data_IF_304043933345
#
_entry.id   IF_304043933345
#
_cell.length_a   1.000
_cell.length_b   1.000
_cell.length_c   1.000
_cell.angle_alpha   90.00
_cell.angle_beta   90.00
_cell.angle_gamma   90.00
#
_symmetry.space_group_name_H-M   'P 1'
#
loop_
_entity.id
_entity.type
_entity.pdbx_description
1 polymer ?
#
# COMPACT_ATOMS: atom_id res chain seq x y z
N UNK A 1 4.56 18.73 -16.31
CA UNK A 1 6.23 19.56 -16.30
C UNK A 1 6.60 21.25 -15.17
N UNK A 2 5.62 21.75 -15.67
CA UNK A 2 6.11 23.17 -15.11
C UNK A 2 5.86 23.03 -13.57
N UNK A 3 4.92 22.27 -12.76
CA UNK A 3 4.33 22.17 -11.61
C UNK A 3 5.74 21.11 -10.85
N UNK A 4 6.47 20.54 -11.59
CA UNK A 4 7.36 19.35 -10.45
C UNK A 4 8.86 19.43 -10.89
N UNK A 5 8.78 19.06 -12.84
CA UNK A 5 10.25 18.86 -13.00
C UNK A 5 10.83 20.44 -13.49
N UNK A 6 9.99 21.69 -13.20
CA UNK A 6 11.01 22.62 -14.12
C UNK A 6 11.22 23.36 -12.63
N UNK A 7 10.63 23.38 -11.53
CA UNK A 7 11.06 23.74 -10.14
C UNK A 7 12.26 22.83 -9.19
N UNK A 8 12.24 21.55 -9.96
CA UNK A 8 13.41 20.56 -9.29
C UNK A 8 14.76 20.74 -9.73
N UNK A 9 14.48 20.95 -11.17
CA UNK A 9 16.05 21.22 -11.81
C UNK A 9 16.18 23.30 -12.11
N UNK A 10 15.37 24.12 -11.76
CA UNK A 10 15.61 24.99 -11.66
C UNK A 10 16.97 25.90 -10.84
N UNK A 11 17.70 26.30 -11.82
CA UNK A 11 19.27 27.09 -11.35
C UNK A 11 19.95 25.61 -10.71
N UNK A 12 19.88 24.16 -10.90
CA UNK A 12 20.60 23.20 -9.97
C UNK A 12 21.09 22.13 -11.23
N UNK A 13 22.29 22.45 -11.42
CA UNK A 13 23.22 21.44 -11.92
C UNK A 13 23.31 20.29 -11.33
N UNK A 14 22.14 19.03 -12.11
CA UNK A 14 21.97 17.64 -11.30
C UNK A 14 22.51 16.69 -11.84
N UNK A 15 23.36 15.92 -11.47
CA UNK A 15 23.76 14.55 -12.40
C UNK A 15 22.37 13.99 -12.16
N UNK A 16 22.37 13.48 -13.84
CA UNK A 16 20.95 11.67 -13.58
C UNK A 16 21.99 11.39 -14.97
N UNK A 17 21.34 9.81 -14.16
CA UNK A 17 21.77 8.83 -14.89
C UNK A 17 20.66 7.89 -15.57
N UNK A 18 20.56 7.06 -16.48
CA UNK A 18 19.69 5.97 -16.99
C UNK A 18 19.27 5.11 -16.33
N UNK A 19 17.80 5.67 -15.73
CA UNK A 19 17.36 4.58 -14.65
C UNK A 19 17.35 4.88 -13.52
N UNK A 20 17.48 6.42 -13.05
CA UNK A 20 17.90 6.89 -12.20
C UNK A 20 16.16 7.14 -12.03
N UNK A 21 15.97 7.27 -10.53
CA UNK A 21 14.46 7.19 -9.70
C UNK A 21 14.50 8.98 -8.64
N UNK A 22 13.88 9.73 -9.17
CA UNK A 22 13.86 11.20 -7.91
C UNK A 22 12.35 11.42 -7.84
N UNK A 23 12.55 12.19 -6.49
CA UNK A 23 11.30 12.27 -6.10
C UNK A 23 10.98 13.98 -6.25
N UNK A 24 9.97 14.55 -6.80
CA UNK A 24 9.62 16.03 -7.40
C UNK A 24 8.46 15.50 -5.92
N UNK A 25 8.68 17.09 -5.30
CA UNK A 25 7.34 17.80 -4.58
C UNK A 25 6.83 19.36 -5.02
N UNK A 26 5.62 19.02 -5.50
CA UNK A 26 4.87 20.28 -6.13
C UNK A 26 3.60 20.67 -5.53
N UNK A 27 3.31 21.27 -4.90
CA UNK A 27 1.97 21.76 -4.03
C UNK A 27 1.88 20.97 -3.17
N UNK A 28 0.31 19.94 -3.31
CA UNK A 28 0.30 18.78 -1.93
C UNK A 28 0.56 17.62 -2.80
N UNK A 29 1.55 17.62 -3.18
CA UNK A 29 2.03 15.96 -3.77
C UNK A 29 3.25 15.89 -4.46
N UNK A 30 3.78 14.65 -3.81
CA UNK A 30 5.29 14.25 -4.20
C UNK A 30 4.57 13.05 -5.58
N UNK A 31 5.67 13.74 -6.40
CA UNK A 31 5.19 12.71 -7.85
C UNK A 31 7.18 12.09 -8.20
N UNK A 32 6.98 10.42 -8.54
CA UNK A 32 8.55 10.20 -8.37
C UNK A 32 8.36 10.27 -10.60
N UNK A 33 9.28 10.52 -10.12
CA UNK A 33 9.97 10.13 -12.08
C UNK A 33 11.26 8.94 -11.95
N UNK A 34 11.40 8.63 -13.26
CA UNK A 34 11.83 7.63 -13.39
C UNK A 34 12.97 8.14 -14.98
N UNK A 35 14.14 8.35 -14.80
CA UNK A 35 14.68 8.51 -16.01
C UNK A 35 14.99 7.58 -16.96
N UNK A 36 13.77 7.34 -17.99
CA UNK A 36 13.83 6.65 -19.42
C UNK A 36 15.46 6.55 -20.13
N UNK A 37 16.21 7.51 -20.49
CA UNK A 37 17.01 7.75 -21.56
C UNK A 37 17.94 9.12 -20.70
N UNK A 38 19.13 9.17 -21.46
CA UNK A 38 19.86 10.55 -21.28
C UNK A 38 21.01 10.43 -22.74
N UNK A 39 20.82 11.88 -22.62
CA UNK A 39 22.09 12.29 -23.88
C UNK A 39 22.69 13.34 -23.73
N UNK A 40 24.56 13.31 -22.88
CA UNK A 40 25.14 11.67 -23.90
C UNK A 40 24.93 10.16 -22.81
N UNK A 41 24.85 9.90 -23.23
CA UNK A 41 24.84 8.32 -22.37
C UNK A 41 26.32 8.19 -21.92
N UNK A 42 26.21 7.38 -20.68
CA UNK A 42 25.35 6.85 -19.51
C UNK A 42 24.65 7.77 -18.59
N UNK A 43 25.32 8.77 -18.58
CA UNK A 43 24.65 10.08 -17.54
C UNK A 43 25.42 11.74 -18.02
N UNK A 44 24.58 12.31 -17.69
CA UNK A 44 24.40 14.36 -18.07
C UNK A 44 24.17 14.41 -16.63
N UNK A 45 24.27 16.10 -17.28
CA UNK A 45 24.03 16.83 -15.91
C UNK A 45 23.52 17.63 -16.49
N UNK A 46 21.92 18.03 -16.15
CA UNK A 46 20.87 18.85 -16.16
C UNK A 46 21.29 20.24 -15.80
N UNK A 47 21.26 20.73 -16.96
CA UNK A 47 21.67 22.26 -17.20
C UNK A 47 20.58 23.60 -17.55
N UNK A 48 20.83 24.55 -17.14
CA UNK A 48 19.29 25.42 -17.42
C UNK A 48 18.86 25.05 -19.35
N UNK A 49 19.85 24.77 -19.90
CA UNK A 49 19.37 24.36 -21.99
C UNK A 49 19.25 22.98 -22.31
N UNK A 50 19.25 22.18 -20.56
CA UNK A 50 18.77 20.86 -21.20
C UNK A 50 17.49 20.80 -21.46
N UNK A 51 16.73 19.98 -22.15
CA UNK A 51 15.66 19.30 -23.17
C UNK A 51 15.23 18.45 -22.65
N UNK A 52 14.35 18.37 -21.61
CA UNK A 52 13.05 17.50 -20.86
C UNK A 52 12.63 17.00 -21.77
N UNK A 53 12.06 15.50 -21.96
CA UNK A 53 10.74 15.52 -22.79
C UNK A 53 10.64 14.49 -21.24
N UNK A 54 9.16 14.77 -21.05
CA UNK A 54 8.43 14.00 -19.89
C UNK A 54 7.30 12.55 -21.28
N UNK A 55 7.39 11.65 -21.26
CA UNK A 55 6.55 10.67 -21.58
C UNK A 55 5.27 10.76 -20.80
N UNK A 56 3.93 10.74 -21.53
CA UNK A 56 2.46 11.29 -20.80
C UNK A 56 2.15 9.95 -20.22
N UNK A 57 2.72 8.62 -19.92
CA UNK A 57 1.80 7.68 -19.21
C UNK A 57 2.94 7.38 -18.35
N UNK A 58 2.30 7.14 -16.88
CA UNK A 58 3.01 6.86 -15.71
C UNK A 58 3.88 5.34 -16.13
N UNK A 59 4.93 5.39 -15.74
CA UNK A 59 5.87 4.08 -15.29
C UNK A 59 5.50 3.29 -14.26
N UNK A 60 4.57 2.17 -14.53
CA UNK A 60 4.81 1.52 -13.21
C UNK A 60 5.74 0.87 -12.76
N UNK A 61 5.62 1.38 -11.51
CA UNK A 61 7.38 0.80 -10.57
C UNK A 61 7.17 -0.71 -10.97
N UNK A 62 8.48 -1.24 -10.82
CA UNK A 62 8.70 -2.85 -11.09
C UNK A 62 8.59 -3.14 -9.82
N UNK A 63 8.53 -3.43 -8.70
CA UNK A 63 7.95 -3.33 -7.78
C UNK A 63 6.91 -3.80 -7.29
N UNK A 64 5.77 -2.51 -7.66
CA UNK A 64 4.37 -2.79 -7.84
C UNK A 64 4.29 -4.39 -8.09
N UNK A 65 4.26 -5.57 -7.68
CA UNK A 65 3.73 -6.82 -7.82
C UNK A 65 2.41 -6.37 -8.67
N UNK A 66 2.38 -7.07 -9.66
CA UNK A 66 1.22 -6.60 -10.85
C UNK A 66 -0.12 -6.74 -10.06
N UNK A 67 -0.77 -6.15 -8.90
CA UNK A 67 -1.67 -6.10 -8.98
C UNK A 67 -3.12 -6.19 -9.97
N UNK A 68 -2.51 -5.53 -11.38
CA UNK A 68 -2.88 -4.88 -12.61
C UNK A 68 -3.54 -6.44 -13.01
N UNK A 69 -3.88 -7.56 -12.63
CA UNK A 69 -4.24 -9.04 -13.31
C UNK A 69 -5.45 -9.65 -12.65
N UNK A 70 -5.66 -9.40 -11.26
CA UNK A 70 -6.32 -10.38 -10.63
C UNK A 70 -7.47 -9.79 -10.02
N UNK A 71 -8.62 -10.87 -10.77
CA UNK A 71 -9.99 -10.06 -10.45
C UNK A 71 -11.05 -11.14 -9.68
N UNK A 72 -11.96 -10.68 -9.15
CA UNK A 72 -12.90 -12.28 -9.30
C UNK A 72 -13.48 -13.12 -9.81
N UNK A 73 -12.83 -12.77 -11.33
CA UNK A 73 -13.34 -14.52 -12.17
C UNK A 73 -11.78 -15.06 -12.13
N UNK A 74 -10.78 -14.54 -11.56
CA UNK A 74 -9.63 -15.67 -11.43
C UNK A 74 -10.01 -16.85 -9.98
N UNK A 75 -10.89 -16.23 -9.70
CA UNK A 75 -11.15 -17.00 -7.74
C UNK A 75 -12.11 -17.97 -8.28
N UNK A 76 -11.91 -19.28 -8.21
CA UNK A 76 -12.46 -20.39 -8.17
C UNK A 76 -13.29 -21.04 -7.17
N UNK A 77 -14.23 -21.58 -6.90
CA UNK A 77 -14.80 -22.74 -5.54
C UNK A 77 -14.70 -21.81 -4.87
N UNK A 78 -14.55 -20.68 -4.28
CA UNK A 78 -14.80 -19.89 -3.42
C UNK A 78 -16.23 -18.74 -3.39
N UNK A 79 -17.12 -18.90 -4.02
CA UNK A 79 -18.24 -18.07 -4.26
C UNK A 79 -18.94 -17.56 -2.89
N UNK A 80 -19.24 -18.45 -2.02
CA UNK A 80 -20.06 -18.08 -0.67
C UNK A 80 -18.84 -17.38 -0.07
N UNK A 81 -17.87 -17.32 -0.63
CA UNK A 81 -16.95 -16.28 0.61
C UNK A 81 -16.62 -14.80 0.09
N UNK A 82 -16.70 -14.97 -1.23
CA UNK A 82 -16.24 -13.76 -2.24
C UNK A 82 -17.50 -12.97 -1.80
N UNK A 83 -18.80 -13.61 -1.95
CA UNK A 83 -20.08 -12.60 -1.84
C UNK A 83 -20.02 -12.34 -0.30
N UNK A 84 -19.64 -12.68 0.60
CA UNK A 84 -19.83 -12.34 2.04
C UNK A 84 -18.42 -10.85 2.10
N UNK A 85 -17.50 -11.07 1.14
CA UNK A 85 -16.31 -10.49 1.09
C UNK A 85 -16.83 -9.15 0.56
N UNK A 86 -17.60 -9.14 -0.54
CA UNK A 86 -18.14 -8.00 -1.36
C UNK A 86 -18.99 -7.19 -0.65
N UNK A 87 -20.27 -8.11 0.14
CA UNK A 87 -20.97 -7.68 1.46
C UNK A 87 -20.10 -6.97 2.57
N UNK A 88 -19.25 -6.89 3.17
CA UNK A 88 -18.65 -6.39 4.04
C UNK A 88 -17.40 -5.45 3.71
N UNK A 89 -16.99 -5.80 2.92
CA UNK A 89 -15.72 -4.77 2.48
C UNK A 89 -16.07 -4.00 1.21
N UNK A 90 -16.63 -4.35 0.01
CA UNK A 90 -16.67 -3.82 -0.94
C UNK A 90 -17.80 -2.97 -1.05
N UNK A 91 -18.88 -3.32 -0.73
CA UNK A 91 -19.87 -2.06 -0.16
C UNK A 91 -19.86 -1.19 0.82
N UNK A 92 -19.43 -1.11 1.35
CA UNK A 92 -18.45 -0.04 2.34
C UNK A 92 -17.88 0.44 1.71
N UNK A 93 -16.78 0.79 1.13
CA UNK A 93 -16.01 1.25 0.49
C UNK A 93 -16.44 2.09 -1.03
N UNK A 94 -17.49 1.22 -1.74
CA UNK A 94 -18.18 2.30 -2.44
C UNK A 94 -19.32 2.52 -2.40
N UNK A 95 -20.05 2.60 -1.16
CA UNK A 95 -21.32 3.09 -0.93
C UNK A 95 -20.98 3.46 0.39
N UNK A 96 -20.40 4.49 0.79
CA UNK A 96 -20.16 4.87 2.42
C UNK A 96 -21.51 5.55 3.21
N UNK A 97 -22.27 6.49 2.17
CA UNK A 97 -23.32 6.93 2.68
C UNK A 97 -24.73 6.14 3.14
N UNK A 98 -24.67 4.89 2.37
CA UNK A 98 -25.61 3.84 2.22
C UNK A 98 -25.50 3.20 4.34
N UNK A 99 -24.53 3.09 4.47
CA UNK A 99 -24.01 2.90 6.09
C UNK A 99 -24.27 3.91 6.84
N UNK A 100 -24.12 5.39 6.13
CA UNK A 100 -24.15 6.45 7.41
C UNK A 100 -25.80 6.94 7.58
N UNK A 101 -26.77 6.71 6.23
CA UNK A 101 -27.96 6.52 6.79
C UNK A 101 -28.78 5.61 7.14
N UNK A 102 -28.25 4.93 7.11
CA UNK A 102 -28.81 3.15 7.58
C UNK A 102 -28.15 3.21 9.05
N UNK A 103 -27.55 4.07 9.72
CA UNK A 103 -26.95 4.30 11.21
C UNK A 103 -25.95 2.88 11.77
N UNK A 104 -25.63 2.08 10.27
CA UNK A 104 -24.60 1.04 10.73
C UNK A 104 -23.72 1.14 11.03
N UNK A 105 -22.45 0.81 11.45
CA UNK A 105 -21.11 1.20 11.14
C UNK A 105 -20.91 0.04 10.47
N UNK A 106 -19.50 -0.24 9.28
CA UNK A 106 -19.03 -0.98 8.66
C UNK A 106 -17.69 -1.84 9.49
N UNK A 107 -18.08 -3.53 9.68
CA UNK A 107 -16.64 -4.01 9.86
C UNK A 107 -15.55 -3.31 9.82
N UNK A 108 -14.71 -2.74 10.92
CA UNK A 108 -13.16 -2.18 10.11
C UNK A 108 -11.97 -3.29 9.64
N UNK A 109 -12.64 -4.54 9.73
CA UNK A 109 -11.61 -5.37 9.59
C UNK A 109 -12.12 -7.00 9.78
N UNK A 110 -11.47 -8.20 9.05
CA UNK A 110 -12.07 -9.27 8.28
C UNK A 110 -10.86 -10.16 8.77
N UNK A 111 -11.30 -11.20 9.25
CA UNK A 111 -10.15 -12.29 9.54
C UNK A 111 -10.51 -13.40 8.52
N UNK A 112 -9.26 -13.65 7.87
CA UNK A 112 -9.28 -14.80 6.80
C UNK A 112 -8.53 -16.03 7.21
N UNK A 113 -8.96 -17.10 7.18
CA UNK A 113 -8.71 -18.57 7.81
C UNK A 113 -8.93 -19.21 6.80
N UNK A 114 -8.00 -20.76 7.16
CA UNK A 114 -7.87 -21.68 5.71
C UNK A 114 -6.83 -22.10 5.51
N UNK A 115 -6.49 -23.32 5.00
CA UNK A 115 -5.39 -23.87 5.10
C UNK A 115 -4.14 -23.23 3.87
N UNK A 116 -3.01 -23.43 3.79
CA UNK A 116 -2.08 -23.07 3.25
C UNK A 116 -2.71 -22.66 1.48
N UNK A 117 -2.41 -22.25 0.84
CA UNK A 117 -2.59 -22.46 -0.50
C UNK A 117 -3.85 -22.28 -1.18
N UNK A 118 -4.81 -22.03 0.22
CA UNK A 118 -6.23 -21.57 -0.37
C UNK A 118 -6.93 -20.24 -0.90
N UNK A 119 -5.52 -19.77 -1.59
CA UNK A 119 -5.90 -18.43 -1.95
C UNK A 119 -6.32 -16.94 -1.19
N UNK A 120 -6.13 -16.89 -0.04
CA UNK A 120 -6.32 -15.99 0.70
C UNK A 120 -5.75 -14.67 0.38
N UNK A 121 -4.67 -14.84 0.27
CA UNK A 121 -3.77 -13.61 -0.12
C UNK A 121 -4.10 -12.72 -1.47
N UNK A 122 -4.78 -13.80 -2.22
CA UNK A 122 -5.17 -14.05 -4.02
C UNK A 122 -6.67 -13.00 -3.91
N UNK A 123 -7.25 -13.65 -3.02
CA UNK A 123 -8.66 -12.55 -2.41
C UNK A 123 -8.23 -11.52 -2.26
N UNK A 124 -7.52 -11.27 -1.40
CA UNK A 124 -7.16 -9.97 -0.89
C UNK A 124 -6.79 -8.66 -2.12
N UNK A 125 -5.84 -9.17 -2.78
CA UNK A 125 -5.86 -9.09 -4.02
C UNK A 125 -6.48 -8.35 -4.67
N UNK A 126 -7.34 -9.32 -5.17
CA UNK A 126 -8.75 -9.26 -5.66
C UNK A 126 -9.75 -7.95 -5.72
N UNK A 127 -10.34 -8.11 -4.21
CA UNK A 127 -10.77 -7.35 -3.76
C UNK A 127 -10.14 -5.80 -3.84
N UNK A 128 -8.88 -5.26 -3.49
CA UNK A 128 -8.18 -4.26 -3.55
C UNK A 128 -8.51 -3.99 -5.12
N UNK A 129 -8.26 -4.87 -6.08
CA UNK A 129 -8.32 -4.27 -7.57
C UNK A 129 -9.82 -4.02 -7.89
N UNK A 130 -10.82 -4.71 -7.75
CA UNK A 130 -12.08 -4.44 -7.39
C UNK A 130 -12.67 -3.12 -7.55
N UNK A 131 -11.88 -2.34 -6.42
CA UNK A 131 -12.81 -1.85 -5.67
C UNK A 131 -11.84 -0.41 -5.73
N UNK A 132 -10.90 -0.32 -6.60
CA UNK A 132 -9.67 0.47 -6.80
C UNK A 132 -9.19 1.04 -5.59
N UNK A 133 -9.62 0.67 -4.47
CA UNK A 133 -8.35 0.89 -2.95
C UNK A 133 -7.09 1.00 -3.35
N UNK A 134 -6.34 1.66 -2.42
CA UNK A 134 -5.10 1.47 -2.36
C UNK A 134 -5.23 0.40 -1.15
N UNK A 135 -3.54 -0.76 -1.76
CA UNK A 135 -3.47 -1.73 -0.70
C UNK A 135 -2.15 -2.22 -0.86
N UNK A 136 -2.01 -2.14 0.90
CA UNK A 136 -1.04 -2.08 1.75
C UNK A 136 -0.68 -3.44 2.04
N UNK A 137 0.24 -4.31 1.51
CA UNK A 137 0.85 -5.97 1.64
C UNK A 137 1.36 -5.49 3.22
N UNK A 138 1.24 -6.16 4.55
CA UNK A 138 1.99 -6.18 5.44
C UNK A 138 2.68 -8.08 5.84
N UNK A 139 3.66 -8.36 5.87
CA UNK A 139 4.11 -9.46 6.18
C UNK A 139 4.73 -9.79 7.40
N UNK A 140 3.76 -10.80 8.37
CA UNK A 140 3.84 -10.81 9.84
C UNK A 140 5.29 -10.99 10.04
N UNK A 141 5.92 -12.15 9.75
CA UNK A 141 7.10 -12.55 10.12
C UNK A 141 8.08 -11.37 9.90
N UNK A 142 7.84 -10.59 8.28
CA UNK A 142 9.02 -9.47 8.39
C UNK A 142 9.27 -8.36 9.66
N UNK A 143 7.66 -7.96 10.09
CA UNK A 143 7.42 -6.99 11.25
C UNK A 143 8.20 -7.76 12.33
N UNK A 144 8.22 -9.20 12.72
CA UNK A 144 8.62 -9.64 13.62
C UNK A 144 10.35 -9.64 13.67
N UNK A 145 10.94 -9.54 12.61
CA UNK A 145 12.24 -9.92 12.15
C UNK A 145 12.97 -8.27 12.65
N UNK A 146 12.43 -7.35 12.64
CA UNK A 146 13.15 -6.57 12.64
C UNK A 146 13.31 -6.10 14.47
N UNK A 147 14.41 -5.16 14.79
CA UNK A 147 14.27 -4.98 16.18
C UNK A 147 13.41 -4.10 17.26
N UNK A 148 12.98 -4.69 18.18
CA UNK A 148 11.98 -4.20 19.32
C UNK A 148 12.01 -2.18 18.85
N UNK A 149 10.78 -1.98 18.71
CA UNK A 149 10.56 -0.67 18.54
C UNK A 149 10.77 -0.13 16.79
N UNK A 150 11.33 -0.74 15.97
CA UNK A 150 11.56 -0.47 14.55
C UNK A 150 9.94 -1.48 14.25
N UNK A 151 9.78 -2.70 14.51
CA UNK A 151 8.35 -3.38 14.05
C UNK A 151 7.17 -2.11 14.37
N UNK A 152 7.06 -1.93 15.67
CA UNK A 152 5.88 -0.87 15.70
C UNK A 152 6.09 0.11 15.29
N UNK A 153 7.24 0.82 14.69
CA UNK A 153 7.22 2.30 14.20
C UNK A 153 6.69 2.17 12.75
N UNK A 154 7.30 0.90 11.72
CA UNK A 154 7.06 0.32 10.65
C UNK A 154 5.22 -0.43 10.69
N UNK A 155 4.97 -0.56 11.47
CA UNK A 155 3.41 -0.87 11.52
C UNK A 155 2.72 0.46 11.56
N UNK A 156 2.99 1.71 12.38
CA UNK A 156 1.91 2.97 12.90
C UNK A 156 2.63 4.09 11.18
N UNK A 157 3.57 3.44 10.47
CA UNK A 157 4.11 4.30 9.62
C UNK A 157 2.77 3.85 8.41
N UNK A 158 2.51 2.10 8.61
CA UNK A 158 2.11 1.66 7.26
C UNK A 158 0.25 2.23 7.10
N UNK A 159 0.00 2.16 8.56
CA UNK A 159 -1.57 2.77 8.63
C UNK A 159 -1.99 4.12 8.92
N UNK A 160 -0.59 5.18 8.89
CA UNK A 160 -0.77 6.57 8.77
C UNK A 160 -0.75 6.58 7.01
N UNK A 161 0.25 6.05 6.49
CA UNK A 161 0.53 6.23 4.68
C UNK A 161 -0.97 5.49 4.03
N UNK A 162 -2.15 4.75 4.64
CA UNK A 162 -2.99 3.63 4.31
C UNK A 162 -4.25 5.01 4.66
N UNK A 163 -3.88 5.67 5.87
CA UNK A 163 -5.04 6.55 5.89
C UNK A 163 -4.43 8.19 5.08
N UNK A 164 -3.51 8.29 4.05
CA UNK A 164 -3.21 9.31 3.87
C UNK A 164 -3.73 9.08 2.44
N UNK A 165 -4.09 7.17 1.88
CA UNK A 165 -4.40 7.20 0.65
C UNK A 165 -5.77 6.25 0.74
N UNK A 166 -6.96 6.84 1.74
CA UNK A 166 -8.08 6.51 1.64
C UNK A 166 -8.56 6.83 0.19
N UNK A 167 -9.57 5.59 -0.25
CA UNK A 167 -9.68 4.68 0.43
C UNK A 167 -8.94 3.30 0.36
N UNK A 168 -7.99 2.99 1.74
CA UNK A 168 -7.31 1.77 1.57
C UNK A 168 -7.81 0.72 2.57
N UNK A 169 -6.54 -0.43 1.72
CA UNK A 169 -7.19 -2.18 2.22
C UNK A 169 -5.41 -2.01 3.11
N UNK A 170 -5.11 -2.57 4.14
CA UNK A 170 -4.28 -3.33 4.98
C UNK A 170 -5.10 -4.33 4.68
N UNK A 171 -3.59 -5.71 3.76
CA UNK A 171 -3.78 -6.47 4.06
C UNK A 171 -2.36 -7.49 5.02
N UNK A 172 -2.86 -7.51 6.39
CA UNK A 172 -1.76 -8.29 7.30
C UNK A 172 -1.64 -10.33 6.82
N UNK A 173 -0.62 -10.46 5.97
CA UNK A 173 -0.08 -11.99 5.86
C UNK A 173 0.50 -12.41 7.04
N UNK A 174 0.07 -13.89 7.44
CA UNK A 174 0.98 -14.65 8.49
C UNK A 174 0.36 -13.38 9.96
N UNK A 175 -0.57 -13.36 10.16
CA UNK A 175 -1.04 -12.62 11.48
C UNK A 175 -0.95 -13.07 12.88
N UNK A 176 -0.79 -14.85 12.68
CA UNK A 176 -0.30 -15.52 13.10
C UNK A 176 0.62 -15.96 14.19
N UNK A 177 1.62 -14.91 13.26
CA UNK A 177 3.23 -14.78 13.38
C UNK A 177 3.17 -13.36 14.37
N UNK A 178 2.58 -12.50 14.16
CA UNK A 178 2.83 -11.24 14.78
C UNK A 178 1.87 -11.48 16.29
N UNK A 179 0.66 -12.47 16.03
CA UNK A 179 0.14 -12.55 17.22
C UNK A 179 -0.24 -14.05 17.44
N UNK A 180 0.57 -14.54 18.18
CA UNK A 180 0.49 -16.22 18.22
C UNK A 180 -0.32 -16.35 19.81
N UNK A 181 -1.02 -17.34 20.53
CA UNK A 181 -1.89 -17.80 21.24
C UNK A 181 -1.24 -17.45 22.51
N UNK A 182 -2.15 -16.38 23.43
CA UNK A 182 -1.33 -15.92 24.74
C UNK A 182 -0.59 -16.94 25.20
N UNK A 183 -0.78 -18.48 25.32
CA UNK A 183 -0.24 -19.76 25.92
C UNK A 183 1.13 -19.76 26.04
N UNK A 184 1.28 -19.52 24.78
CA UNK A 184 3.04 -19.58 23.57
C UNK A 184 3.40 -17.95 23.77
N UNK A 185 2.73 -16.41 24.13
CA UNK A 185 3.66 -15.62 23.88
C UNK A 185 4.38 -15.21 25.01
N UNK A 186 5.61 -15.39 24.68
CA UNK A 186 6.52 -15.41 25.97
C UNK A 186 7.38 -14.21 25.76
N UNK A 187 6.75 -13.06 24.54
CA UNK A 187 7.84 -12.06 23.91
C UNK A 187 6.90 -11.15 24.28
N UNK A 188 7.94 -10.02 25.28
CA UNK A 188 7.69 -8.59 25.70
C UNK A 188 7.24 -7.96 24.19
N UNK A 189 8.06 -8.50 22.80
CA UNK A 189 8.16 -7.40 21.60
C UNK A 189 6.52 -8.03 21.42
N UNK A 190 6.23 -9.00 21.01
CA UNK A 190 4.74 -9.47 20.47
C UNK A 190 3.61 -8.73 21.34
N UNK A 191 3.69 -8.75 22.36
CA UNK A 191 2.32 -8.25 23.17
C UNK A 191 2.54 -6.53 22.73
N UNK A 192 3.71 -5.81 22.43
CA UNK A 192 3.98 -4.43 22.18
C UNK A 192 3.35 -4.03 21.01
N UNK A 193 3.49 -5.29 19.80
CA UNK A 193 3.17 -5.34 18.58
C UNK A 193 1.63 -5.40 18.75
N UNK A 194 1.27 -6.21 19.21
CA UNK A 194 -0.40 -6.85 19.27
C UNK A 194 -1.01 -5.46 19.53
N UNK A 195 -0.39 -4.69 21.27
CA UNK A 195 -1.04 -3.47 21.49
C UNK A 195 -1.17 -2.87 21.14
N UNK A 196 -0.15 -2.40 20.22
CA UNK A 196 -0.33 -0.71 19.09
C UNK A 196 -1.00 -1.35 17.90
N UNK A 197 -1.39 -2.70 17.18
CA UNK A 197 -2.10 -3.14 16.45
C UNK A 197 -3.82 -2.61 16.90
N UNK A 198 -4.05 -3.30 17.81
CA UNK A 198 -5.38 -2.98 18.23
C UNK A 198 -5.49 -1.75 18.33
N UNK A 199 -4.87 -0.44 19.01
CA UNK A 199 -4.50 0.93 19.01
C UNK A 199 -4.85 1.27 17.98
N UNK A 200 -3.94 1.05 16.92
CA UNK A 200 -4.07 1.49 15.27
C UNK A 200 -5.73 1.21 15.06
N UNK A 201 -6.31 -0.06 14.82
CA UNK A 201 -7.32 0.09 14.03
C UNK A 201 -8.47 0.32 15.28
N UNK A 202 -8.01 0.84 16.62
CA UNK A 202 -9.51 1.53 17.42
C UNK A 202 -9.14 2.84 16.78
N UNK A 203 -8.31 3.29 16.73
CA UNK A 203 -7.86 4.70 16.41
C UNK A 203 -8.22 5.36 14.87
N UNK A 204 -8.64 4.32 14.37
CA UNK A 204 -9.33 4.37 12.50
C UNK A 204 -10.67 5.32 12.50
N UNK A 205 -10.14 6.55 11.97
CA UNK A 205 -11.47 8.05 12.13
C UNK A 205 -12.76 6.64 11.20
N UNK A 206 -13.80 6.59 11.40
CA UNK A 206 -14.71 6.15 10.90
C UNK A 206 -15.78 7.49 9.71
#
# INVERSE_FOLDING_TARGET
>A
FDLYLKPFFHEAYRPVTKGDHFLCRGGMRAVEFKVVDVEPAPSCIVAPDTMIHCEGEPIKREDEERLDGVGYDDIGGCKKQLAQIRELVELPLRHPQLFQNIGVKPPRGILMYGAPGCGKTLIARAVANETGAFFFLINGPEIMSKMAGESEGNLRRAFEEAEKNAPAIIFIDEVDAIAPKREKSNGEVERRVVSQLLTLMDGLKS
#
